data_IF_828728581932
#
_entry.id   IF_828728581932
#
_cell.length_a   1.000
_cell.length_b   1.000
_cell.length_c   1.000
_cell.angle_alpha   90.00
_cell.angle_beta   90.00
_cell.angle_gamma   90.00
#
_symmetry.space_group_name_H-M   'P 1'
#
loop_
_entity.id
_entity.type
_entity.pdbx_description
1 polymer ?
#
# COMPACT_ATOMS: atom_id res chain seq x y z
N UNK A 1 33.87 -15.57 -17.75
CA UNK A 1 33.44 -16.14 -16.42
C UNK A 1 32.25 -15.22 -15.57
N UNK A 2 31.33 -15.34 -14.96
CA UNK A 2 30.44 -14.62 -14.59
C UNK A 2 30.49 -14.66 -13.07
N UNK A 3 30.50 -13.11 -12.95
CA UNK A 3 30.65 -12.69 -11.41
C UNK A 3 29.47 -12.11 -11.17
N UNK A 4 29.15 -12.72 -9.71
CA UNK A 4 28.35 -12.53 -8.65
C UNK A 4 28.73 -11.12 -8.02
N UNK A 5 27.80 -9.71 -8.23
CA UNK A 5 27.49 -8.67 -7.94
C UNK A 5 26.71 -7.94 -6.53
N UNK A 6 26.68 -7.21 -5.84
CA UNK A 6 25.71 -6.76 -4.99
C UNK A 6 26.19 -5.17 -5.20
N UNK A 7 25.06 -4.15 -5.46
CA UNK A 7 24.46 -3.05 -5.64
C UNK A 7 24.34 -2.34 -4.00
N UNK A 8 24.57 -0.89 -3.56
CA UNK A 8 23.74 -0.88 -2.72
C UNK A 8 23.03 0.91 -3.56
N UNK A 9 21.81 0.69 -3.03
CA UNK A 9 20.91 1.46 -4.03
C UNK A 9 20.54 3.14 -3.35
N UNK A 10 19.89 3.85 -3.76
CA UNK A 10 18.87 4.92 -2.77
C UNK A 10 17.88 4.10 -1.68
N UNK A 11 17.97 5.44 -0.58
CA UNK A 11 17.35 4.25 0.09
C UNK A 11 17.09 2.80 0.85
N UNK A 12 18.63 2.83 0.58
CA UNK A 12 18.91 1.73 2.00
C UNK A 12 18.48 0.10 1.09
N UNK A 13 17.98 0.07 -0.18
CA UNK A 13 18.30 -0.95 -1.09
C UNK A 13 19.06 -1.69 -1.47
N UNK A 14 18.65 -3.02 -1.66
CA UNK A 14 20.05 -3.83 -2.35
C UNK A 14 19.67 -4.62 -3.80
N UNK A 15 20.47 -4.61 -4.33
CA UNK A 15 20.09 -5.43 -5.31
C UNK A 15 21.23 -6.70 -5.55
N UNK A 16 20.93 -7.71 -6.05
CA UNK A 16 21.80 -8.97 -5.59
C UNK A 16 21.87 -9.63 -7.50
N UNK A 17 23.40 -9.65 -8.34
CA UNK A 17 23.05 -10.45 -9.66
C UNK A 17 24.29 -10.85 -9.78
N UNK A 18 24.06 -11.59 -11.13
CA UNK A 18 25.73 -12.23 -12.07
C UNK A 18 24.97 -11.84 -13.07
N UNK A 19 26.50 -11.68 -13.59
CA UNK A 19 27.43 -11.19 -15.16
C UNK A 19 28.32 -11.48 -15.31
N UNK A 20 28.85 -11.45 -16.67
CA UNK A 20 29.96 -11.76 -17.06
C UNK A 20 30.76 -10.64 -17.55
N UNK A 21 30.17 -9.48 -17.66
CA UNK A 21 30.64 -7.80 -18.09
C UNK A 21 29.97 -7.08 -16.56
N UNK A 22 30.95 -6.66 -15.59
CA UNK A 22 30.33 -5.69 -14.26
C UNK A 22 30.14 -4.54 -14.70
N UNK A 23 31.04 -4.06 -15.88
CA UNK A 23 31.20 -2.43 -15.99
C UNK A 23 30.41 -2.15 -17.10
N UNK A 24 30.07 -2.77 -17.75
CA UNK A 24 28.77 -2.75 -18.68
C UNK A 24 27.23 -2.99 -18.12
N UNK A 25 27.41 -3.67 -17.12
CA UNK A 25 25.89 -4.09 -16.47
C UNK A 25 25.65 -3.01 -15.25
N UNK A 26 26.76 -2.26 -14.46
CA UNK A 26 26.78 -1.22 -13.55
C UNK A 26 26.33 0.27 -14.44
N UNK A 27 26.65 0.48 -15.32
CA UNK A 27 26.31 1.40 -16.26
C UNK A 27 24.58 1.06 -16.58
N UNK A 28 24.64 0.10 -17.47
CA UNK A 28 23.20 -0.25 -17.71
C UNK A 28 22.43 0.49 -16.43
N UNK A 29 22.71 -0.59 -14.91
CA UNK A 29 21.76 -0.23 -14.32
C UNK A 29 21.89 1.57 -14.01
N UNK A 30 23.04 2.20 -14.01
CA UNK A 30 22.71 3.29 -13.78
C UNK A 30 22.14 4.27 -14.56
N UNK A 31 21.56 3.45 -15.80
CA UNK A 31 21.04 4.76 -17.11
C UNK A 31 19.32 3.72 -16.79
N UNK A 32 19.41 3.54 -16.06
CA UNK A 32 17.74 2.50 -15.64
C UNK A 32 17.41 1.97 -16.47
N UNK A 33 17.99 0.47 -17.62
CA UNK A 33 18.05 0.01 -18.31
C UNK A 33 18.29 -1.40 -17.58
N UNK A 34 18.34 -1.50 -16.85
CA UNK A 34 19.15 -2.21 -15.38
C UNK A 34 17.20 -3.69 -15.17
N UNK A 35 17.39 -3.86 -13.51
CA UNK A 35 15.82 -4.09 -13.35
C UNK A 35 15.09 -3.38 -12.80
N UNK A 36 13.75 -3.44 -12.74
CA UNK A 36 12.79 -2.81 -12.72
C UNK A 36 13.28 -2.57 -10.70
N UNK A 37 13.76 -3.01 -10.13
CA UNK A 37 13.94 -2.57 -9.16
C UNK A 37 14.99 -1.55 -8.95
N UNK A 38 16.23 -1.94 -9.91
CA UNK A 38 17.86 -0.38 -9.93
C UNK A 38 16.95 0.84 -10.74
N UNK A 39 15.59 0.27 -11.98
CA UNK A 39 15.69 1.67 -12.30
C UNK A 39 14.99 2.56 -11.08
N UNK A 40 13.95 1.84 -10.43
CA UNK A 40 13.38 2.44 -9.20
C UNK A 40 14.35 3.27 -8.38
N UNK A 41 15.32 2.53 -8.16
CA UNK A 41 16.07 2.81 -6.91
C UNK A 41 18.32 3.12 -7.57
N UNK A 42 18.26 4.10 -7.45
CA UNK A 42 19.31 4.60 -8.52
C UNK A 42 20.65 3.60 -8.07
N UNK A 43 21.36 2.70 -8.55
CA UNK A 43 22.90 2.21 -7.75
C UNK A 43 23.77 3.61 -7.54
N UNK A 44 23.97 3.82 -6.01
CA UNK A 44 24.85 4.31 -5.49
C UNK A 44 26.64 3.79 -4.97
N UNK A 45 26.72 2.18 -5.09
CA UNK A 45 28.05 2.18 -4.66
C UNK A 45 28.23 0.11 -5.32
N UNK A 46 29.22 -0.08 -5.62
CA UNK A 46 29.15 -1.45 -5.47
C UNK A 46 29.59 -1.71 -4.13
N UNK A 47 28.82 -2.98 -3.50
CA UNK A 47 28.98 -3.15 -2.08
C UNK A 47 30.43 -4.56 -2.49
N UNK A 48 29.93 -5.44 -2.69
CA UNK A 48 30.35 -6.69 -3.29
C UNK A 48 30.63 -7.06 -4.98
N UNK A 49 31.73 -7.73 -5.33
CA UNK A 49 32.32 -8.38 -6.75
C UNK A 49 33.06 -9.49 -6.42
N UNK A 50 32.51 -10.61 -6.57
CA UNK A 50 33.59 -12.06 -7.03
C UNK A 50 32.86 -12.76 -7.66
N UNK A 51 33.76 -13.98 -8.31
CA UNK A 51 33.54 -14.76 -9.08
C UNK A 51 32.52 -16.00 -8.56
N UNK A 52 31.22 -16.58 -9.44
CA UNK A 52 30.37 -16.96 -8.83
C UNK A 52 30.84 -18.94 -8.30
N UNK A 53 30.47 -18.57 -7.38
CA UNK A 53 31.26 -19.80 -6.42
C UNK A 53 30.14 -21.52 -6.91
N UNK A 54 28.79 -20.78 -7.50
CA UNK A 54 28.23 -22.17 -8.36
C UNK A 54 26.66 -21.63 -8.39
N UNK A 55 25.77 -22.78 -9.08
CA UNK A 55 24.12 -22.46 -9.63
C UNK A 55 23.47 -21.81 -8.68
N UNK A 56 23.57 -22.07 -7.57
CA UNK A 56 22.58 -21.45 -6.35
C UNK A 56 23.24 -20.61 -5.93
N UNK A 57 24.33 -19.61 -5.93
CA UNK A 57 25.27 -18.57 -5.40
C UNK A 57 24.41 -17.28 -5.22
N UNK A 58 23.90 -16.90 -6.10
CA UNK A 58 23.47 -15.55 -6.46
C UNK A 58 21.68 -15.98 -5.58
N UNK A 59 20.99 -16.75 -5.57
CA UNK A 59 19.78 -16.62 -4.72
C UNK A 59 20.01 -17.28 -3.10
N UNK A 60 21.32 -17.79 -3.26
CA UNK A 60 21.45 -17.65 -1.64
C UNK A 60 22.33 -16.56 -1.13
N UNK A 61 22.95 -15.46 -1.70
CA UNK A 61 23.59 -14.53 -1.35
C UNK A 61 22.61 -13.60 -1.44
N UNK A 62 21.39 -13.24 -2.20
CA UNK A 62 19.89 -12.76 -2.35
C UNK A 62 19.48 -12.95 -0.89
N UNK A 63 19.28 -14.12 -0.64
CA UNK A 63 18.75 -14.39 0.96
C UNK A 63 19.56 -13.97 1.75
N UNK A 64 21.16 -14.00 2.08
CA UNK A 64 22.18 -13.44 2.82
C UNK A 64 21.47 -11.97 3.42
N UNK A 65 21.30 -11.59 2.23
CA UNK A 65 21.03 -10.19 2.62
C UNK A 65 19.95 -9.42 2.83
N UNK A 66 18.97 -10.71 2.03
CA UNK A 66 17.59 -10.35 3.42
C UNK A 66 17.29 -10.61 4.24
N UNK A 67 18.35 -11.54 4.76
CA UNK A 67 18.37 -12.01 6.51
C UNK A 67 19.07 -10.95 7.00
N UNK A 68 19.76 -10.07 6.87
CA UNK A 68 20.74 -9.07 7.24
C UNK A 68 20.01 -7.36 7.15
N UNK A 69 19.58 -7.43 6.06
CA UNK A 69 18.98 -5.92 5.59
C UNK A 69 17.33 -5.87 6.15
N UNK A 70 16.66 -7.23 5.93
CA UNK A 70 15.16 -7.44 5.63
C UNK A 70 14.78 -7.32 4.40
N UNK A 71 14.15 -8.55 3.98
CA UNK A 71 13.22 -9.25 2.87
C UNK A 71 12.70 -7.80 2.28
N UNK A 72 12.04 -6.82 2.78
CA UNK A 72 11.36 -5.78 1.39
C UNK A 72 12.55 -4.68 1.05
N UNK A 73 13.89 -4.85 1.52
CA UNK A 73 15.23 -4.44 1.16
C UNK A 73 15.95 -4.77 0.31
N UNK A 74 15.61 -6.17 -0.17
CA UNK A 74 16.77 -6.75 -1.48
C UNK A 74 16.03 -7.37 -2.27
N UNK A 75 16.56 -7.41 -3.17
CA UNK A 75 16.24 -8.11 -4.70
C UNK A 75 17.03 -8.89 -5.53
N UNK A 76 16.87 -9.82 -6.25
CA UNK A 76 18.03 -10.07 -6.80
C UNK A 76 17.20 -11.92 -7.33
N UNK A 77 18.25 -12.43 -8.33
CA UNK A 77 18.05 -14.06 -8.30
C UNK A 77 16.48 -14.00 -8.90
N UNK A 78 16.20 -15.39 -8.22
CA UNK A 78 14.46 -15.49 -8.08
C UNK A 78 13.35 -14.42 -7.77
N UNK A 79 13.99 -13.39 -6.95
CA UNK A 79 13.36 -12.39 -6.40
C UNK A 79 13.20 -10.94 -6.76
N UNK A 80 13.09 -10.58 -7.92
CA UNK A 80 13.19 -9.39 -8.88
C UNK A 80 11.94 -9.17 -8.74
N UNK A 81 10.81 -9.11 -8.26
CA UNK A 81 9.62 -8.78 -8.40
C UNK A 81 9.39 -7.22 -7.26
N UNK A 82 9.04 -6.64 -7.76
CA UNK A 82 8.98 -5.23 -7.08
C UNK A 82 8.40 -5.59 -5.64
N UNK A 83 7.08 -5.91 -5.39
CA UNK A 83 6.36 -6.57 -4.58
C UNK A 83 6.25 -8.09 -4.87
N UNK A 84 7.04 -8.65 -3.23
CA UNK A 84 7.22 -10.03 -3.66
C UNK A 84 5.50 -10.45 -3.21
N UNK A 85 5.13 -11.82 -3.32
CA UNK A 85 3.92 -12.09 -2.56
C UNK A 85 3.92 -12.43 -1.03
N UNK A 86 2.77 -12.61 -0.52
CA UNK A 86 2.89 -12.71 0.62
C UNK A 86 3.50 -14.35 1.47
N UNK A 87 2.97 -15.03 0.58
CA UNK A 87 3.02 -16.44 0.84
C UNK A 87 4.52 -17.04 0.98
N UNK A 88 5.38 -15.94 -0.33
CA UNK A 88 6.84 -15.74 -0.53
C UNK A 88 7.90 -15.40 0.57
N UNK A 89 6.64 -14.08 0.68
CA UNK A 89 7.48 -13.19 1.83
C UNK A 89 7.27 -14.59 3.56
N UNK A 90 6.36 -14.82 3.78
CA UNK A 90 6.14 -15.83 4.70
C UNK A 90 7.13 -17.04 4.89
N UNK A 91 7.63 -17.52 3.64
CA UNK A 91 8.78 -18.47 3.33
C UNK A 91 9.63 -18.46 3.67
N UNK A 92 10.06 -16.97 3.19
CA UNK A 92 11.72 -16.27 3.35
C UNK A 92 11.25 -16.19 5.07
N UNK A 93 10.89 -15.52 5.28
CA UNK A 93 10.92 -15.68 6.70
C UNK A 93 11.02 -16.62 7.49
N UNK A 94 9.95 -17.82 6.97
CA UNK A 94 10.52 -19.15 8.13
C UNK A 94 11.89 -19.53 7.86
N UNK A 95 12.68 -19.98 6.29
CA UNK A 95 13.86 -19.85 6.54
C UNK A 95 14.63 -19.25 7.55
N UNK A 96 14.75 -18.08 7.54
CA UNK A 96 15.56 -16.55 8.48
C UNK A 96 15.43 -17.09 9.40
N UNK A 97 14.19 -17.07 10.08
CA UNK A 97 14.33 -17.77 11.39
C UNK A 97 14.43 -18.88 11.96
N UNK A 98 14.44 -19.75 11.07
CA UNK A 98 15.11 -21.18 10.75
C UNK A 98 16.21 -21.74 11.59
N UNK A 99 17.27 -20.25 10.61
CA UNK A 99 18.91 -20.05 11.02
C UNK A 99 19.28 -19.86 11.93
N UNK A 100 18.57 -18.95 12.88
CA UNK A 100 18.83 -18.62 14.02
C UNK A 100 18.62 -19.32 15.10
N UNK A 101 17.99 -20.55 15.27
CA UNK A 101 17.84 -21.60 15.78
C UNK A 101 16.41 -20.65 16.36
N UNK A 102 15.92 -20.14 15.85
CA UNK A 102 14.38 -19.37 16.82
C UNK A 102 13.52 -20.22 16.37
N UNK A 103 12.16 -20.63 17.10
CA UNK A 103 11.12 -20.99 16.67
C UNK A 103 10.25 -20.44 15.50
N UNK A 104 10.39 -20.67 14.55
CA UNK A 104 9.23 -19.95 13.97
C UNK A 104 8.07 -20.09 14.09
N UNK A 105 7.43 -20.31 15.00
CA UNK A 105 6.18 -19.78 15.66
C UNK A 105 6.21 -19.07 15.77
N UNK A 106 6.77 -18.83 16.70
CA UNK A 106 6.64 -17.66 17.91
C UNK A 106 8.04 -16.53 18.11
N UNK A 107 8.95 -17.33 16.90
CA UNK A 107 10.18 -16.69 17.10
C UNK A 107 10.65 -16.07 18.39
N UNK A 108 10.55 -16.89 19.18
CA UNK A 108 11.89 -17.61 20.51
C UNK A 108 12.90 -18.43 20.41
N UNK A 109 14.13 -18.06 20.74
CA UNK A 109 14.71 -19.40 21.00
C UNK A 109 14.77 -20.29 21.61
N UNK A 110 15.15 -21.25 21.77
CA UNK A 110 15.07 -22.33 23.14
C UNK A 110 14.42 -23.81 22.82
N UNK A 111 13.38 -24.02 21.62
CA UNK A 111 12.92 -24.85 21.03
C UNK A 111 12.28 -24.92 19.90
N UNK A 112 11.81 -26.38 19.44
CA UNK A 112 11.66 -26.72 18.27
C UNK A 112 10.15 -25.68 18.09
N UNK A 113 9.70 -26.02 16.32
CA UNK A 113 8.56 -25.44 16.36
C UNK A 113 7.78 -26.70 16.50
N UNK A 114 7.79 -27.76 16.93
CA UNK A 114 7.25 -28.94 17.20
C UNK A 114 6.51 -28.74 18.71
N UNK A 115 7.62 -28.46 19.14
CA UNK A 115 8.01 -28.43 20.65
C UNK A 115 7.16 -26.54 21.44
N UNK A 116 6.83 -25.71 20.22
CA UNK A 116 6.05 -24.27 20.82
C UNK A 116 5.09 -24.42 21.26
N UNK A 117 4.98 -24.14 22.79
CA UNK A 117 4.04 -24.04 23.42
C UNK A 117 3.48 -22.45 23.33
N UNK A 118 3.89 -21.71 22.61
CA UNK A 118 3.13 -20.39 22.35
C UNK A 118 2.28 -20.24 21.14
N UNK A 119 1.32 -21.13 21.44
CA UNK A 119 -0.17 -21.41 20.61
C UNK A 119 -0.64 -19.92 20.56
N UNK A 120 -0.01 -18.61 20.20
CA UNK A 120 -1.29 -17.91 19.49
C UNK A 120 -2.03 -18.89 18.82
N UNK A 121 -3.58 -18.95 18.93
CA UNK A 121 -4.27 -20.25 18.10
C UNK A 121 -4.48 -19.26 17.10
N UNK A 122 -3.49 -20.30 16.37
CA UNK A 122 -3.87 -20.40 14.83
C UNK A 122 -5.11 -20.92 14.29
N UNK A 123 -6.53 -20.19 14.89
CA UNK A 123 -7.41 -20.57 13.81
C UNK A 123 -7.34 -21.23 12.92
N UNK A 124 -7.50 -21.74 11.94
CA UNK A 124 -7.54 -22.47 10.82
C UNK A 124 -7.98 -20.91 9.85
N UNK A 125 -7.66 -20.50 9.11
CA UNK A 125 -7.83 -19.51 8.04
C UNK A 125 -9.71 -20.54 7.57
N UNK A 126 -10.53 -19.86 8.11
CA UNK A 126 -11.40 -20.65 7.92
C UNK A 126 -11.86 -20.06 6.43
N UNK A 127 -12.46 -21.25 5.77
CA UNK A 127 -12.99 -21.35 4.07
C UNK A 127 -13.62 -19.91 4.13
N UNK A 128 -13.12 -18.89 3.16
CA UNK A 128 -12.68 -17.79 3.13
C UNK A 128 -14.30 -17.14 3.12
N UNK A 129 -14.73 -16.14 4.34
CA UNK A 129 -15.90 -15.92 4.34
C UNK A 129 -16.11 -14.57 3.39
N UNK A 130 -17.09 -14.63 2.70
CA UNK A 130 -17.26 -13.22 2.31
C UNK A 130 -17.79 -12.22 3.44
N UNK A 131 -17.06 -11.18 3.12
CA UNK A 131 -16.82 -10.28 4.08
C UNK A 131 -17.51 -10.16 5.21
N UNK A 132 -17.08 -10.66 6.67
CA UNK A 132 -18.04 -9.80 7.85
C UNK A 132 -17.35 -9.11 8.84
N UNK A 133 -17.34 -7.94 9.11
CA UNK A 133 -16.60 -7.26 9.99
C UNK A 133 -17.34 -7.13 11.13
N UNK A 134 -16.64 -6.79 12.66
CA UNK A 134 -16.39 -6.63 13.65
C UNK A 134 -18.23 -6.30 14.16
N UNK A 135 -18.34 -7.03 15.03
CA UNK A 135 -19.85 -7.20 15.66
C UNK A 135 -19.19 -6.54 17.04
N UNK A 136 -18.99 -5.08 17.16
CA UNK A 136 -19.43 -4.27 18.24
C UNK A 136 -21.00 -4.61 18.40
N UNK A 137 -21.55 -4.23 19.58
CA UNK A 137 -23.32 -4.66 20.04
C UNK A 137 -24.59 -3.77 18.74
N UNK A 138 -24.90 -4.84 18.38
CA UNK A 138 -26.10 -4.53 17.21
C UNK A 138 -27.10 -3.84 18.29
N UNK A 139 -27.32 -2.48 17.24
CA UNK A 139 -28.16 -1.80 17.00
C UNK A 139 -28.50 -1.66 15.74
N UNK A 140 -29.63 -1.88 15.68
CA UNK A 140 -30.57 -1.88 13.95
C UNK A 140 -30.17 -0.31 13.34
N UNK A 141 -29.27 -0.96 12.21
CA UNK A 141 -29.22 0.64 11.44
C UNK A 141 -30.11 0.30 10.59
N UNK A 142 -30.99 1.54 9.93
CA UNK A 142 -31.96 1.76 9.15
C UNK A 142 -31.51 2.89 8.17
N UNK A 143 -31.62 2.21 6.55
CA UNK A 143 -30.87 2.79 5.69
C UNK A 143 -31.81 3.42 4.44
N UNK A 144 -32.03 4.59 3.98
CA UNK A 144 -33.12 4.93 3.36
C UNK A 144 -33.14 4.90 1.98
N UNK A 145 -34.21 4.20 1.13
CA UNK A 145 -34.53 4.14 -0.37
C UNK A 145 -34.09 4.81 -1.21
N UNK A 146 -33.88 6.15 -0.70
CA UNK A 146 -33.93 7.02 -1.87
C UNK A 146 -32.29 7.61 -1.87
N UNK A 147 -32.13 7.83 -0.77
CA UNK A 147 -29.93 8.84 -0.74
C UNK A 147 -28.95 6.98 0.46
N UNK A 148 -27.63 7.25 -0.16
CA UNK A 148 -26.90 6.52 1.16
C UNK A 148 -26.79 6.94 2.65
N UNK A 149 -27.93 7.91 2.75
CA UNK A 149 -27.76 7.92 4.15
C UNK A 149 -27.97 6.55 5.45
N UNK A 150 -27.31 6.62 6.91
CA UNK A 150 -28.06 5.22 6.78
C UNK A 150 -28.56 6.08 8.48
N UNK A 151 -29.42 5.79 9.67
CA UNK A 151 -29.67 5.89 10.99
C UNK A 151 -30.06 4.89 11.79
N UNK A 152 -29.72 5.52 13.01
CA UNK A 152 -29.63 4.71 14.60
C UNK A 152 -31.25 4.12 14.74
N UNK A 153 -31.90 4.92 14.08
CA UNK A 153 -33.65 4.22 14.23
C UNK A 153 -34.51 4.29 12.99
N UNK A 154 -35.17 3.13 12.88
CA UNK A 154 -36.45 3.54 12.01
C UNK A 154 -37.67 4.91 12.08
N UNK A 155 -37.38 5.32 13.04
CA UNK A 155 -38.56 6.41 13.01
C UNK A 155 -37.51 7.68 12.35
N UNK A 156 -36.74 7.65 12.35
CA UNK A 156 -35.62 8.88 12.09
C UNK A 156 -34.92 8.52 10.43
N UNK A 157 -35.10 6.88 9.83
CA UNK A 157 -34.89 7.22 8.44
C UNK A 157 -36.49 7.15 7.59
N UNK A 158 -37.66 7.00 8.80
CA UNK A 158 -38.79 7.30 7.92
C UNK A 158 -39.22 8.38 8.19
N UNK A 159 -38.70 9.57 8.77
CA UNK A 159 -38.82 10.89 8.63
C UNK A 159 -38.24 11.43 6.99
N UNK A 160 -36.84 10.59 7.39
CA UNK A 160 -36.13 11.38 6.16
C UNK A 160 -36.09 10.67 4.91
N UNK A 161 -36.56 9.36 4.70
CA UNK A 161 -37.57 9.00 3.37
C UNK A 161 -38.98 10.02 2.53
N UNK A 162 -39.64 10.52 3.81
CA UNK A 162 -40.44 11.75 3.04
C UNK A 162 -40.18 12.87 2.41
N UNK A 163 -38.71 12.93 2.78
CA UNK A 163 -37.92 14.09 2.37
C UNK A 163 -37.20 14.07 0.97
N UNK A 164 -36.58 12.80 1.06
CA UNK A 164 -35.76 12.36 0.31
C UNK A 164 -36.29 11.60 -1.13
N UNK A 165 -37.93 11.57 -0.89
CA UNK A 165 -38.26 10.89 -2.48
C UNK A 165 -38.02 12.37 -3.54
N UNK A 166 -37.96 13.83 -2.98
CA UNK A 166 -37.92 14.59 -4.31
C UNK A 166 -36.55 14.97 -4.64
N UNK A 167 -35.26 14.00 -4.39
CA UNK A 167 -34.21 14.56 -5.07
C UNK A 167 -33.06 13.36 -6.31
N UNK A 168 -34.11 12.88 -7.32
CA UNK A 168 -33.24 13.12 -8.25
C UNK A 168 -32.56 14.20 -9.19
N UNK A 169 -31.55 14.29 -9.83
CA UNK A 169 -30.84 13.74 -10.24
C UNK A 169 -29.86 14.99 -10.85
N UNK A 170 -28.20 14.74 -11.10
CA UNK A 170 -28.11 15.35 -11.88
C UNK A 170 -26.39 16.62 -11.61
N UNK A 171 -25.31 15.57 -11.80
CA UNK A 171 -23.93 15.90 -12.65
C UNK A 171 -22.75 17.10 -12.29
N UNK A 172 -21.79 16.12 -12.17
CA UNK A 172 -20.40 16.91 -12.11
C UNK A 172 -20.50 18.61 -13.07
N UNK A 173 -20.20 19.56 -12.05
CA UNK A 173 -19.23 20.52 -12.53
C UNK A 173 -18.85 22.03 -11.53
N UNK A 174 -18.18 22.13 -11.55
CA UNK A 174 -17.11 23.16 -10.00
C UNK A 174 -17.86 24.69 -9.76
N UNK A 175 -18.87 24.39 -8.86
CA UNK A 175 -20.03 25.18 -8.11
C UNK A 175 -19.14 26.92 -7.88
N UNK A 176 -18.83 27.45 -9.08
CA UNK A 176 -18.53 28.99 -8.67
C UNK A 176 -19.89 29.75 -8.71
N UNK A 177 -19.67 29.98 -7.08
CA UNK A 177 -20.99 30.86 -6.21
C UNK A 177 -21.16 32.21 -7.02
N UNK A 178 -22.07 32.18 -7.21
CA UNK A 178 -22.98 33.35 -7.87
C UNK A 178 -23.72 34.32 -7.37
N UNK A 179 -23.31 35.33 -6.80
CA UNK A 179 -24.39 36.50 -6.06
C UNK A 179 -25.93 36.72 -6.32
N UNK A 180 -26.88 36.12 -5.90
CA UNK A 180 -27.80 36.63 -6.00
C UNK A 180 -28.50 38.06 -6.03
N UNK A 181 -27.59 38.82 -5.39
CA UNK A 181 -28.27 40.62 -5.28
C UNK A 181 -27.81 41.08 -6.36
N UNK A 182 -26.43 40.94 -7.09
CA UNK A 182 -25.54 41.98 -8.11
C UNK A 182 -25.35 41.01 -9.46
N UNK A 183 -25.44 38.98 -9.52
CA UNK A 183 -25.63 38.61 -10.32
C UNK A 183 -23.45 38.54 -10.84
N UNK A 184 -22.79 39.21 -10.17
CA UNK A 184 -21.65 38.35 -9.65
C UNK A 184 -21.10 37.58 -8.93
N UNK A 185 -20.24 36.94 -9.71
CA UNK A 185 -19.17 35.58 -9.13
C UNK A 185 -18.26 35.60 -8.30
N UNK A 186 -18.33 34.64 -7.39
CA UNK A 186 -17.22 35.01 -6.08
C UNK A 186 -17.48 35.10 -4.85
N UNK A 187 -18.91 35.33 -4.30
CA UNK A 187 -19.48 35.85 -2.96
C UNK A 187 -20.82 35.34 -3.00
N UNK A 188 -21.24 35.09 -1.83
CA UNK A 188 -22.68 35.62 -1.29
C UNK A 188 -23.39 36.83 -1.00
N UNK A 189 -24.51 36.70 -0.74
CA UNK A 189 -25.73 37.64 -1.58
C UNK A 189 -25.52 38.77 0.21
N UNK A 190 -25.24 38.15 1.41
CA UNK A 190 -24.61 38.36 2.74
C UNK A 190 -23.77 39.31 2.51
N UNK A 191 -22.54 38.97 2.05
CA UNK A 191 -21.37 39.61 2.18
C UNK A 191 -21.54 40.89 0.63
N UNK A 192 -22.33 40.93 0.36
CA UNK A 192 -22.50 41.45 -1.17
C UNK A 192 -22.10 43.33 -1.03
N UNK A 193 -21.41 43.76 -1.70
CA UNK A 193 -20.80 45.16 -1.31
C UNK A 193 -21.49 45.92 -2.29
N UNK A 194 -22.77 45.53 -3.13
CA UNK A 194 -23.09 46.32 -4.22
C UNK A 194 -24.51 47.07 -3.87
N UNK A 195 -24.75 48.32 -3.88
CA UNK A 195 -25.76 49.05 -3.82
C UNK A 195 -26.93 48.99 -4.48
N UNK A 196 -26.92 48.41 -5.99
CA UNK A 196 -27.90 48.29 -6.48
C UNK A 196 -28.18 46.52 -6.76
N UNK A 197 -29.58 46.13 -7.00
CA UNK A 197 -29.85 45.04 -7.20
C UNK A 197 -29.48 44.89 -8.90
N UNK A 198 -29.64 43.30 -9.20
CA UNK A 198 -29.70 42.77 -10.60
C UNK A 198 -31.17 42.91 -11.33
N UNK A 199 -31.64 43.43 -10.64
CA UNK A 199 -32.96 44.21 -11.15
C UNK A 199 -33.28 45.50 -11.07
N UNK A 200 -31.98 46.48 -11.01
CA UNK A 200 -32.08 47.65 -11.45
C UNK A 200 -32.75 48.50 -10.19
N UNK A 201 -32.98 47.94 -9.14
CA UNK A 201 -33.93 48.69 -7.49
C UNK A 201 -32.44 49.49 -6.98
N UNK A 202 -32.32 50.52 -6.14
CA UNK A 202 -31.07 51.00 -5.37
C UNK A 202 -31.70 50.14 -3.87
N UNK A 203 -30.88 49.13 -3.19
CA UNK A 203 -30.55 48.84 -1.67
C UNK A 203 -30.10 49.63 -1.33
N UNK A 204 -30.97 50.94 -0.35
CA UNK A 204 -30.27 51.52 0.82
C UNK A 204 -29.28 50.75 1.66
#
# INVERSE_FOLDING_TARGET
MEQLYVLELTNKKYYVGKTTDIMRRYEEHKNGQGSAWTSKYKPLKMLLCRELQGVHDENNTTKDYMNKYGIEHVRGGSYTQMVLPADVISLLQREIVGTEDKCYKCNLTGHFATQCTSVKKITPPAPAPAQVTRKKKVDDEWECEYCDRTFTTRYGCSVHERSCKEAEDESEDGDYVTCYRCGNEGHYSTTCYAKKHIDGYWIG
#
